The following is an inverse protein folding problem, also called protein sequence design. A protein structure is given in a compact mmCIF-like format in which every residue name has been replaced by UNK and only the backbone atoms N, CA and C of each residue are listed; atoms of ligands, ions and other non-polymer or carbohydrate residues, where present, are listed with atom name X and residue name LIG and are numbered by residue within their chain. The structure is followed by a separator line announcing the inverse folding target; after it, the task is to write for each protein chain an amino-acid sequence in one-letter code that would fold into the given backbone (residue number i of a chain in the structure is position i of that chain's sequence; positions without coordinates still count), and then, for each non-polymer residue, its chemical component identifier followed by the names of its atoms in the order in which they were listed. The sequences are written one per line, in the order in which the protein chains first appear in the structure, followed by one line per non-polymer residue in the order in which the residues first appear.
data_IF_471671973009
#
_entry.id   IF_471671973009
#
_cell.length_a   1.000
_cell.length_b   1.000
_cell.length_c   1.000
_cell.angle_alpha   90.00
_cell.angle_beta   90.00
_cell.angle_gamma   90.00
#
_symmetry.space_group_name_H-M   'P 1'
#
loop_
_entity.id
_entity.type
_entity.pdbx_description
1 polymer ?
#
# COMPACT_ATOMS: atom_id res chain seq x y z
N UNK A 1 6.33 -43.01 44.90
CA UNK A 1 6.48 -41.38 44.98
C UNK A 1 7.37 -40.94 43.42
N UNK A 2 7.89 -41.98 42.86
CA UNK A 2 8.67 -41.72 41.33
C UNK A 2 7.13 -42.00 40.23
N UNK A 3 6.92 -43.00 40.47
CA UNK A 3 5.49 -42.22 38.96
C UNK A 3 4.91 -41.12 39.20
N UNK A 4 5.11 -40.17 40.26
CA UNK A 4 4.10 -38.85 39.94
C UNK A 4 4.86 -38.13 39.77
N UNK A 5 6.29 -37.93 39.88
CA UNK A 5 7.15 -37.68 39.00
C UNK A 5 7.13 -37.15 38.04
N UNK A 6 7.41 -38.26 37.13
CA UNK A 6 7.61 -38.72 35.89
C UNK A 6 5.90 -38.43 35.41
N UNK A 7 4.89 -38.08 35.89
CA UNK A 7 3.77 -37.19 35.37
C UNK A 7 3.58 -35.99 35.22
N UNK A 8 4.01 -35.47 35.94
CA UNK A 8 4.42 -33.96 36.19
C UNK A 8 5.35 -33.01 34.61
N UNK A 9 6.82 -34.45 34.97
CA UNK A 9 7.60 -33.84 33.71
C UNK A 9 7.21 -34.00 32.24
N UNK A 10 6.02 -35.02 32.28
CA UNK A 10 5.32 -35.15 30.98
C UNK A 10 4.32 -34.15 30.40
N UNK A 11 3.76 -33.48 31.29
CA UNK A 11 2.71 -32.80 31.48
C UNK A 11 3.34 -31.32 31.05
N UNK A 12 4.64 -30.96 31.45
CA UNK A 12 5.66 -29.77 31.49
C UNK A 12 6.02 -29.81 29.95
N UNK A 13 6.20 -30.71 29.37
CA UNK A 13 7.18 -31.36 28.29
C UNK A 13 5.89 -31.39 27.36
N UNK A 14 4.57 -31.75 27.38
CA UNK A 14 3.50 -31.30 26.46
C UNK A 14 3.62 -29.99 25.97
N UNK A 15 3.32 -29.36 27.14
CA UNK A 15 2.82 -27.59 27.26
C UNK A 15 3.96 -26.71 26.53
N UNK A 16 5.58 -27.24 27.23
CA UNK A 16 6.54 -26.35 26.31
C UNK A 16 6.66 -27.12 24.73
N UNK A 17 5.69 -28.14 24.18
CA UNK A 17 5.92 -28.40 22.31
C UNK A 17 4.50 -27.52 22.58
N UNK A 18 3.61 -27.49 22.84
CA UNK A 18 2.58 -26.82 22.27
C UNK A 18 2.77 -25.19 22.03
N UNK A 19 4.06 -24.80 22.83
CA UNK A 19 4.36 -23.39 22.73
C UNK A 19 5.42 -22.84 21.30
N UNK A 20 5.83 -24.23 20.65
CA UNK A 20 6.71 -23.45 20.24
C UNK A 20 6.36 -23.84 18.69
N UNK A 21 5.31 -24.11 18.29
CA UNK A 21 4.03 -24.42 17.06
C UNK A 21 3.55 -23.64 16.35
N UNK A 22 3.38 -22.06 16.81
CA UNK A 22 3.02 -20.84 15.76
C UNK A 22 3.66 -20.08 15.51
N UNK A 23 4.86 -19.96 15.04
CA UNK A 23 5.91 -19.02 14.54
C UNK A 23 5.49 -19.96 12.89
N UNK A 24 4.46 -19.45 11.98
CA UNK A 24 3.99 -19.62 10.54
C UNK A 24 4.30 -17.91 10.13
N UNK A 25 5.73 -18.32 9.92
CA UNK A 25 5.73 -16.94 8.71
C UNK A 25 5.38 -17.69 7.38
N UNK A 26 4.49 -17.03 6.52
CA UNK A 26 4.07 -17.51 5.39
C UNK A 26 4.06 -16.55 4.21
N UNK A 27 5.03 -17.27 3.10
CA UNK A 27 5.54 -16.02 2.27
C UNK A 27 4.14 -15.77 1.07
N UNK A 28 4.25 -15.05 0.78
CA UNK A 28 3.30 -14.48 -0.18
C UNK A 28 3.59 -13.86 -1.77
N UNK A 29 2.46 -13.55 -2.56
CA UNK A 29 2.65 -12.52 -3.66
C UNK A 29 2.42 -11.18 -2.99
N UNK A 30 2.95 -10.50 -3.77
CA UNK A 30 2.09 -8.80 -3.24
C UNK A 30 1.21 -8.47 -3.82
N UNK A 31 0.14 -7.94 -2.78
CA UNK A 31 -1.14 -7.62 -3.40
C UNK A 31 -1.64 -6.30 -2.84
N UNK A 32 -1.74 -4.88 -3.06
CA UNK A 32 -2.12 -3.71 -2.36
C UNK A 32 -2.73 -3.82 -1.84
N UNK A 33 -3.92 -4.16 -2.57
CA UNK A 33 -5.86 -4.11 -2.31
C UNK A 33 -5.71 -5.42 -0.79
N UNK A 34 -5.16 -6.75 -1.07
CA UNK A 34 -5.59 -7.57 0.24
C UNK A 34 -4.74 -7.07 1.88
N UNK A 35 -3.22 -6.46 0.85
CA UNK A 35 -2.29 -5.90 2.42
C UNK A 35 -3.00 -4.53 2.88
N UNK A 36 -3.56 -3.70 1.65
CA UNK A 36 -4.09 -2.71 2.47
C UNK A 36 -5.47 -3.21 3.79
N UNK A 37 -6.39 -3.86 3.44
CA UNK A 37 -7.43 -4.52 4.23
C UNK A 37 -6.98 -5.06 5.39
N UNK A 38 -5.91 -5.79 5.22
CA UNK A 38 -5.08 -6.32 6.51
C UNK A 38 -4.61 -5.15 7.20
N UNK A 39 -4.38 -3.83 6.99
CA UNK A 39 -3.12 -3.32 7.75
C UNK A 39 -4.55 -2.35 8.50
N UNK A 40 -5.85 -1.90 7.49
CA UNK A 40 -6.80 -1.62 7.85
C UNK A 40 -7.58 -2.35 9.07
N UNK A 41 -7.64 -3.63 9.14
CA UNK A 41 -8.10 -4.63 9.98
C UNK A 41 -6.96 -4.88 10.79
N UNK A 42 -5.92 -4.08 11.25
CA UNK A 42 -5.57 -3.71 12.73
C UNK A 42 -3.81 -4.27 12.46
N UNK A 43 -3.24 -4.81 11.17
CA UNK A 43 -1.84 -5.51 11.29
C UNK A 43 -1.15 -4.31 11.10
N UNK A 44 0.11 -4.29 11.57
CA UNK A 44 1.37 -3.51 11.50
C UNK A 44 2.00 -3.82 9.82
N UNK A 45 2.06 -2.76 9.23
CA UNK A 45 2.74 -3.33 8.05
C UNK A 45 4.60 -2.54 7.96
N UNK A 46 5.22 -3.07 7.57
CA UNK A 46 6.61 -2.59 7.77
C UNK A 46 7.28 -2.92 6.44
N UNK A 47 7.51 -2.04 5.58
CA UNK A 47 8.37 -1.49 4.45
C UNK A 47 10.15 -1.53 4.90
N UNK A 48 10.80 -2.72 4.45
CA UNK A 48 12.37 -2.43 4.26
C UNK A 48 12.87 -2.11 5.88
N UNK A 49 11.57 -2.65 7.26
CA UNK A 49 12.09 -2.32 8.48
C UNK A 49 11.03 -0.78 9.33
N UNK A 50 10.91 -0.34 8.57
CA UNK A 50 10.02 0.72 8.89
C UNK A 50 8.41 0.35 9.00
N UNK A 51 7.86 1.01 10.04
CA UNK A 51 6.30 0.88 10.06
C UNK A 51 5.80 2.19 8.90
N UNK A 52 5.36 1.48 8.19
CA UNK A 52 4.49 2.15 7.40
C UNK A 52 2.60 2.21 7.28
N UNK A 53 1.96 2.99 6.71
CA UNK A 53 0.52 2.90 6.45
C UNK A 53 0.61 2.93 5.13
N UNK A 54 -0.13 1.46 4.89
CA UNK A 54 0.14 1.01 3.28
C UNK A 54 -1.61 0.99 2.77
N UNK A 55 -2.46 1.76 3.58
CA UNK A 55 -3.62 2.42 3.22
C UNK A 55 -3.18 3.83 2.03
N UNK A 56 -2.30 4.59 2.62
CA UNK A 56 -1.77 5.88 2.53
C UNK A 56 -0.77 5.85 1.32
N UNK A 57 -0.23 4.45 0.86
CA UNK A 57 1.21 4.08 1.02
C UNK A 57 1.20 3.20 -0.70
N UNK A 58 1.24 3.59 -1.95
CA UNK A 58 1.31 2.98 -3.10
C UNK A 58 2.63 2.28 -3.42
N UNK A 59 2.84 1.12 -3.12
CA UNK A 59 4.15 -0.01 -3.70
C UNK A 59 3.77 -0.08 -5.15
N UNK A 60 5.24 0.19 -5.70
CA UNK A 60 5.32 -0.30 -7.22
C UNK A 60 5.82 -1.80 -6.99
N UNK A 61 4.89 -2.65 -7.54
CA UNK A 61 4.63 -4.08 -7.35
C UNK A 61 6.25 -4.89 -8.04
N UNK A 62 6.69 -4.90 -9.03
CA UNK A 62 8.09 -5.03 -9.69
C UNK A 62 9.15 -4.40 -8.93
N UNK A 63 8.93 -3.58 -7.78
CA UNK A 63 9.85 -3.14 -6.94
C UNK A 63 9.76 -3.94 -5.73
N UNK A 64 8.88 -5.15 -5.39
CA UNK A 64 8.72 -6.07 -4.20
C UNK A 64 9.56 -7.35 -4.10
N UNK A 65 10.28 -7.36 -3.79
CA UNK A 65 11.08 -8.50 -3.28
C UNK A 65 10.84 -9.53 -2.78
N UNK A 66 9.78 -9.18 -1.68
CA UNK A 66 9.35 -10.74 -0.50
C UNK A 66 8.16 -9.75 -0.11
N UNK A 67 7.22 -10.59 0.62
CA UNK A 67 5.89 -9.90 1.40
C UNK A 67 5.78 -11.36 2.46
N UNK A 68 6.19 -11.12 3.50
CA UNK A 68 5.66 -12.03 4.65
C UNK A 68 4.52 -11.44 5.42
N UNK A 69 4.07 -11.89 6.15
CA UNK A 69 2.97 -12.10 6.84
C UNK A 69 3.14 -12.81 8.49
N UNK A 70 3.10 -12.85 9.37
CA UNK A 70 3.25 -13.26 10.52
C UNK A 70 1.69 -12.78 10.96
N UNK A 71 0.82 -13.84 11.23
CA UNK A 71 -0.49 -13.95 11.84
C UNK A 71 -0.77 -14.00 13.06
N UNK A 72 0.29 -14.51 13.75
CA UNK A 72 0.08 -14.73 14.78
C UNK A 72 0.14 -12.80 15.91
N UNK A 73 0.97 -12.45 15.85
CA UNK A 73 1.76 -10.99 16.12
C UNK A 73 1.16 -9.67 15.29
N UNK A 74 -0.05 -10.47 14.05
CA UNK A 74 -0.36 -9.60 12.87
C UNK A 74 0.49 -8.34 12.71
N UNK A 75 1.65 -9.08 12.12
CA UNK A 75 2.84 -8.01 11.22
C UNK A 75 2.38 -9.17 9.71
N UNK A 76 2.63 -7.55 8.79
CA UNK A 76 3.01 -8.23 7.57
C UNK A 76 4.49 -7.25 7.20
N UNK A 77 5.42 -7.75 6.62
CA UNK A 77 6.78 -7.48 6.34
C UNK A 77 6.68 -7.42 4.63
N UNK A 78 7.63 -6.65 4.11
CA UNK A 78 7.68 -6.02 2.78
C UNK A 78 8.62 -5.66 2.67
N UNK A 79 9.76 -6.63 1.52
CA UNK A 79 11.18 -6.24 1.30
C UNK A 79 11.35 -5.66 0.29
N UNK A 80 11.82 -4.22 -0.68
CA UNK A 80 11.69 -3.92 -1.81
C UNK A 80 13.20 -4.39 -2.35
N UNK A 81 13.50 -4.87 -3.52
CA UNK A 81 14.51 -5.07 -4.33
C UNK A 81 15.51 -3.81 -4.48
N UNK A 82 14.81 -2.66 -4.45
CA UNK A 82 15.97 -1.45 -4.38
C UNK A 82 14.94 -0.43 -3.56
N UNK A 83 15.78 -0.21 -2.57
CA UNK A 83 15.04 1.19 -1.45
C UNK A 83 15.75 2.46 -1.74
N UNK A 84 16.11 2.81 -2.51
CA UNK A 84 16.93 4.14 -3.01
C UNK A 84 15.36 4.53 -4.36
N UNK A 85 14.68 4.13 -4.35
CA UNK A 85 13.27 4.93 -4.94
C UNK A 85 12.64 5.88 -3.46
N UNK A 86 12.58 6.75 -4.00
CA UNK A 86 12.19 7.55 -2.65
C UNK A 86 10.43 7.69 -3.16
N UNK A 87 9.52 8.30 -2.11
CA UNK A 87 8.57 8.35 -2.03
C UNK A 87 8.11 9.88 -2.69
N UNK A 88 6.76 9.78 -3.63
CA UNK A 88 6.46 11.11 -4.45
C UNK A 88 5.10 11.39 -3.54
N UNK A 89 5.01 12.45 -2.70
CA UNK A 89 3.29 13.11 -2.19
C UNK A 89 2.76 13.49 -3.09
N UNK A 90 1.45 13.28 -3.25
CA UNK A 90 0.62 14.15 -3.46
C UNK A 90 0.49 15.23 -3.40
N UNK A 91 0.40 15.50 -2.16
CA UNK A 91 0.57 17.56 -1.87
C UNK A 91 1.29 17.88 -2.70
N UNK A 92 2.55 17.79 -2.63
CA UNK A 92 3.99 18.42 -3.13
C UNK A 92 3.56 18.23 -4.74
N UNK A 93 3.16 16.91 -5.25
CA UNK A 93 2.40 16.95 -6.78
C UNK A 93 1.53 18.15 -7.28
N UNK A 94 0.50 18.11 -6.06
CA UNK A 94 -0.96 19.17 -6.60
C UNK A 94 -0.30 20.21 -6.18
N UNK A 95 0.73 21.00 -5.63
CA UNK A 95 1.21 22.29 -5.35
C UNK A 95 2.06 22.48 -6.35
N UNK A 96 3.36 21.62 -7.22
CA UNK A 96 4.07 21.93 -7.88
C UNK A 96 3.33 22.30 -9.46
N UNK A 97 1.84 22.00 -9.39
CA UNK A 97 1.25 22.08 -10.19
C UNK A 97 -0.15 23.39 -10.40
N UNK A 98 -0.22 23.88 -9.15
CA UNK A 98 -0.78 25.01 -9.60
C UNK A 98 -2.23 24.84 -9.79
N UNK A 99 -2.78 23.38 -8.29
CA UNK A 99 -4.41 23.69 -8.69
C UNK A 99 -5.18 23.83 -8.18
N UNK A 100 -6.47 24.79 -9.01
CA UNK A 100 -7.29 25.43 -8.52
C UNK A 100 -8.50 25.02 -7.84
N UNK A 101 -9.19 26.04 -6.96
CA UNK A 101 -9.95 26.00 -5.84
C UNK A 101 -11.56 24.81 -6.33
N UNK A 102 -11.46 24.45 -7.12
CA UNK A 102 -13.13 23.89 -7.68
C UNK A 102 -12.92 22.15 -8.04
N UNK A 103 -11.77 21.79 -7.26
CA UNK A 103 -11.57 20.02 -7.25
C UNK A 103 -13.11 19.56 -6.10
N UNK A 104 -13.81 18.39 -6.90
CA UNK A 104 -14.90 17.64 -5.88
C UNK A 104 -14.05 16.53 -5.78
N UNK A 105 -13.26 15.81 -6.60
CA UNK A 105 -12.79 14.61 -6.24
C UNK A 105 -11.60 14.25 -6.69
N UNK A 106 -10.49 13.36 -6.35
CA UNK A 106 -9.07 12.84 -6.37
C UNK A 106 -9.57 11.63 -6.43
N UNK A 107 -9.22 11.06 -8.19
CA UNK A 107 -9.49 9.68 -7.79
C UNK A 107 -7.73 9.08 -8.19
N UNK A 108 -7.20 7.81 -7.62
CA UNK A 108 -5.89 7.13 -7.94
C UNK A 108 -6.46 5.98 -8.35
N UNK A 109 -6.09 5.09 -9.39
CA UNK A 109 -6.01 3.93 -9.99
C UNK A 109 -7.63 3.25 -9.29
N UNK A 110 -8.55 4.03 -9.77
CA UNK A 110 -10.12 4.12 -9.77
C UNK A 110 -10.24 4.34 -7.97
N UNK A 111 -9.66 4.13 -7.45
CA UNK A 111 -10.30 4.75 -6.04
C UNK A 111 -10.39 6.09 -5.51
N UNK A 112 -11.05 6.91 -4.83
CA UNK A 112 -11.58 8.24 -4.47
C UNK A 112 -10.96 8.57 -3.22
N UNK A 113 -10.05 9.35 -3.17
CA UNK A 113 -9.29 9.49 -2.25
C UNK A 113 -9.90 10.57 -1.59
N UNK A 114 -10.16 10.92 -0.10
CA UNK A 114 -10.51 12.01 0.38
C UNK A 114 -9.28 12.64 0.79
N UNK A 115 -10.22 14.27 0.71
CA UNK A 115 -9.07 15.34 0.88
C UNK A 115 -8.42 15.74 2.03
N UNK A 116 -9.33 14.79 3.01
CA UNK A 116 -8.16 14.66 4.21
C UNK A 116 -7.46 13.85 4.41
N UNK A 117 -7.14 12.74 3.25
CA UNK A 117 -6.09 11.89 3.14
C UNK A 117 -4.34 12.30 2.23
N UNK A 118 -4.81 13.53 1.76
CA UNK A 118 -4.02 14.02 0.44
C UNK A 118 -2.61 14.00 1.35
N UNK A 119 -2.74 14.57 2.44
CA UNK A 119 -1.24 15.05 2.84
C UNK A 119 -0.69 13.51 3.39
N UNK A 120 -0.96 12.89 3.59
CA UNK A 120 -0.10 11.56 3.75
C UNK A 120 -0.48 10.46 2.74
N UNK A 121 -1.00 10.94 1.44
CA UNK A 121 -0.66 9.89 0.56
C UNK A 121 0.49 10.03 -0.30
N UNK A 122 1.30 8.88 -0.72
CA UNK A 122 2.55 8.49 -1.07
C UNK A 122 2.59 7.70 -2.07
N UNK A 123 3.34 7.44 -2.96
CA UNK A 123 3.73 6.52 -4.25
C UNK A 123 4.76 6.40 -4.70
N UNK A 124 5.22 5.13 -4.87
CA UNK A 124 6.31 4.91 -5.69
C UNK A 124 6.89 5.41 -6.63
N UNK A 125 7.50 5.78 -7.48
CA UNK A 125 7.31 5.18 -9.02
C UNK A 125 6.77 4.20 -10.12
N UNK A 126 6.32 4.13 -10.60
CA UNK A 126 5.09 2.85 -11.34
C UNK A 126 4.14 2.49 -10.93
N UNK A 127 3.96 2.81 -9.13
CA UNK A 127 3.12 2.01 -8.70
C UNK A 127 1.80 3.00 -8.75
N UNK A 128 1.56 4.02 -9.44
CA UNK A 128 0.25 4.79 -9.68
C UNK A 128 0.16 4.65 -11.29
N UNK A 129 -1.07 4.14 -11.86
CA UNK A 129 -1.55 4.28 -13.14
C UNK A 129 -2.15 5.39 -13.70
N UNK A 130 -2.99 5.92 -12.42
CA UNK A 130 -3.35 7.19 -13.23
C UNK A 130 -3.89 7.82 -11.29
N UNK A 131 -3.85 9.10 -11.76
CA UNK A 131 -4.64 10.26 -11.14
C UNK A 131 -5.38 11.07 -11.75
N UNK A 132 -6.85 10.69 -11.41
CA UNK A 132 -7.70 11.86 -12.28
C UNK A 132 -8.55 13.20 -11.47
N UNK A 133 -8.50 14.14 -11.61
CA UNK A 133 -9.32 15.23 -10.60
C UNK A 133 -10.68 15.59 -11.61
N UNK A 134 -11.64 15.32 -10.55
CA UNK A 134 -13.15 15.40 -11.44
C UNK A 134 -13.07 16.58 -10.23
N UNK A 135 -14.18 17.50 -11.25
CA UNK A 135 -15.62 18.56 -10.59
C UNK A 135 -16.64 17.63 -10.72
N UNK A 136 -18.09 18.09 -10.46
CA UNK A 136 -18.65 17.65 -9.94
C UNK A 136 -19.36 17.52 -11.53
N UNK A 137 -19.36 18.50 -12.33
CA UNK A 137 -19.40 17.95 -13.80
C UNK A 137 -18.82 17.33 -14.58
N UNK A 138 -18.14 16.34 -14.02
CA UNK A 138 -17.08 15.22 -14.80
C UNK A 138 -17.77 13.85 -14.79
N UNK A 139 -18.64 14.09 -13.11
CA UNK A 139 -18.71 12.28 -12.75
C UNK A 139 -20.36 12.49 -12.27
N UNK A 140 -20.97 12.85 -12.85
CA UNK A 140 -22.82 13.69 -12.61
C UNK A 140 -23.59 12.78 -12.98
N UNK A 141 -23.67 11.10 -11.85
CA UNK A 141 -24.46 10.16 -12.36
C UNK A 141 -23.55 8.61 -12.31
N UNK A 142 -22.43 8.70 -13.06
CA UNK A 142 -21.24 7.59 -13.60
C UNK A 142 -20.52 7.06 -12.34
N UNK A 143 -20.22 5.94 -13.04
CA UNK A 143 -19.14 5.28 -11.89
C UNK A 143 -17.65 5.79 -12.81
N UNK A 144 -16.96 5.74 -11.74
CA UNK A 144 -15.93 6.09 -12.26
C UNK A 144 -14.90 5.15 -13.43
N UNK A 145 -15.30 3.60 -13.09
CA UNK A 145 -14.96 3.24 -14.20
C UNK A 145 -15.54 3.49 -15.82
N UNK A 146 -16.51 4.11 -15.72
CA UNK A 146 -17.15 4.58 -16.51
C UNK A 146 -16.74 5.55 -17.29
N UNK A 147 -16.15 6.23 -16.79
CA UNK A 147 -15.34 7.60 -17.07
C UNK A 147 -14.38 7.69 -18.14
N UNK A 148 -14.09 8.16 -19.20
CA UNK A 148 -13.57 7.90 -20.16
C UNK A 148 -11.79 7.97 -19.89
N UNK A 149 -11.61 6.54 -20.30
CA UNK A 149 -10.02 6.59 -20.16
C UNK A 149 -9.25 7.65 -21.11
N UNK A 150 -8.55 8.44 -20.16
CA UNK A 150 -7.58 9.98 -21.00
C UNK A 150 -6.21 8.96 -21.61
N UNK A 151 -5.94 9.01 -23.08
CA UNK A 151 -5.08 8.51 -24.02
C UNK A 151 -3.73 8.40 -23.37
N UNK A 152 -3.44 9.77 -22.76
CA UNK A 152 -1.77 10.04 -22.39
C UNK A 152 -0.57 9.80 -21.35
N UNK A 153 0.21 8.92 -21.31
CA UNK A 153 1.06 8.34 -20.79
C UNK A 153 1.78 9.39 -20.00
N UNK A 154 2.67 8.93 -18.53
CA UNK A 154 3.74 10.08 -18.01
C UNK A 154 4.42 8.57 -17.63
N UNK A 155 5.37 8.22 -18.31
CA UNK A 155 6.04 7.02 -17.82
C UNK A 155 5.18 5.92 -18.35
N UNK A 156 5.43 4.89 -17.63
CA UNK A 156 4.25 3.80 -17.29
C UNK A 156 3.29 3.53 -16.45
N UNK A 157 2.91 5.24 -16.54
CA UNK A 157 1.68 5.12 -15.57
C UNK A 157 0.85 6.80 -16.52
N UNK A 158 -0.35 6.29 -16.72
CA UNK A 158 -0.95 7.30 -16.93
C UNK A 158 -1.56 8.86 -16.75
N UNK A 159 -2.25 9.27 -16.79
CA UNK A 159 -2.63 10.42 -16.02
C UNK A 159 -3.99 11.23 -16.35
N UNK A 160 -4.65 12.34 -15.93
CA UNK A 160 -5.37 13.06 -17.19
C UNK A 160 -6.99 13.13 -16.70
N UNK A 161 -7.32 14.33 -15.94
CA UNK A 161 -8.16 15.68 -16.90
C UNK A 161 -6.83 16.23 -16.28
N UNK A 162 -6.93 18.31 -17.37
CA UNK A 162 -5.83 18.68 -17.63
C UNK A 162 -4.22 18.78 -17.45
N UNK A 163 -3.86 18.31 -19.07
CA UNK A 163 -2.65 17.76 -18.94
C UNK A 163 -1.03 17.98 -18.47
N UNK A 164 0.01 17.53 -17.42
CA UNK A 164 1.05 18.27 -17.28
C UNK A 164 2.36 16.78 -18.10
N UNK A 165 3.06 17.54 -18.74
CA UNK A 165 4.49 16.71 -19.18
C UNK A 165 5.37 16.34 -17.86
N UNK A 166 5.66 15.28 -17.43
CA UNK A 166 6.84 15.43 -16.31
C UNK A 166 8.11 15.23 -17.43
N UNK A 167 9.07 15.99 -17.54
CA UNK A 167 10.12 15.52 -17.96
C UNK A 167 11.33 15.46 -16.96
N UNK A 168 11.97 13.84 -17.15
CA UNK A 168 13.35 14.10 -16.08
C UNK A 168 14.48 14.39 -16.96
N UNK A 169 14.25 15.86 -15.90
CA UNK A 169 15.85 16.22 -17.11
C UNK A 169 16.65 15.40 -16.54
N UNK A 170 17.65 14.12 -17.43
CA UNK A 170 18.79 13.79 -17.14
C UNK A 170 19.79 14.47 -17.15
N UNK A 171 20.32 15.01 -15.69
CA UNK A 171 21.54 15.49 -15.64
C UNK A 171 22.57 14.80 -15.31
#
# INVERSE_FOLDING_TARGET
MIKLVMKRIYFVLIGLMVLVMSCSINKINFSQFELSELNSNGYKVFLDSQEIDLVHTYLDEKNILKVSIDRKNKIIQIIRKNDSNGFIFLNDLLIQKKYKSNLDRIVINNLSIDFLDIPNIKFELGSVKYIKQLTQHDYLGKDFDDLPQVKNTIGNGMLIINTITISVDNE
#
